data_IF_958024134171
#
_entry.id   IF_958024134171
#
_cell.length_a   1.000
_cell.length_b   1.000
_cell.length_c   1.000
_cell.angle_alpha   90.00
_cell.angle_beta   90.00
_cell.angle_gamma   90.00
#
_symmetry.space_group_name_H-M   'P 1'
#
loop_
_entity.id
_entity.type
_entity.pdbx_description
1 polymer ?
#
# COMPACT_ATOMS: atom_id res chain seq x y z
N UNK A 1 -10.25 -37.35 -22.52
CA UNK A 1 -10.78 -36.71 -21.52
C UNK A 1 -10.12 -36.30 -20.55
N UNK A 2 -8.41 -36.92 -20.00
CA UNK A 2 -7.83 -36.48 -19.09
C UNK A 2 -6.95 -35.19 -19.09
N UNK A 3 -6.58 -35.46 -20.24
CA UNK A 3 -6.10 -34.36 -21.09
C UNK A 3 -6.41 -33.13 -20.80
N UNK A 4 -8.07 -32.40 -20.96
CA UNK A 4 -8.96 -31.18 -20.48
C UNK A 4 -8.78 -31.21 -19.39
N UNK A 5 -8.92 -32.22 -18.42
CA UNK A 5 -8.88 -31.43 -17.35
C UNK A 5 -8.04 -30.85 -16.95
N UNK A 6 -6.79 -31.66 -16.97
CA UNK A 6 -4.94 -30.97 -16.67
C UNK A 6 -4.61 -29.80 -17.26
N UNK A 7 -5.32 -29.40 -19.06
CA UNK A 7 -5.41 -27.74 -19.01
C UNK A 7 -6.28 -26.42 -18.41
N UNK A 8 -7.31 -27.27 -17.92
CA UNK A 8 -8.29 -26.42 -16.95
C UNK A 8 -7.71 -25.85 -15.79
N UNK A 9 -6.77 -27.08 -14.93
CA UNK A 9 -6.43 -26.74 -13.83
C UNK A 9 -4.99 -25.70 -13.60
N UNK A 10 -4.18 -25.74 -15.01
CA UNK A 10 -3.24 -24.76 -14.96
C UNK A 10 -3.60 -23.63 -15.78
N UNK A 11 -4.64 -23.17 -15.96
CA UNK A 11 -5.16 -21.56 -15.92
C UNK A 11 -5.70 -21.08 -15.24
N UNK A 12 -6.21 -21.99 -14.04
CA UNK A 12 -7.04 -21.53 -13.19
C UNK A 12 -5.56 -20.95 -12.28
N UNK A 13 -4.52 -21.76 -12.38
CA UNK A 13 -3.29 -21.37 -11.03
C UNK A 13 -2.62 -20.14 -11.83
N UNK A 14 -3.12 -19.97 -13.40
CA UNK A 14 -2.80 -18.57 -13.54
C UNK A 14 -3.25 -17.41 -13.10
N UNK A 15 -4.75 -17.41 -13.25
CA UNK A 15 -5.31 -16.39 -12.63
C UNK A 15 -5.38 -16.28 -11.58
N UNK A 16 -5.04 -16.96 -10.31
CA UNK A 16 -4.45 -16.74 -9.42
C UNK A 16 -3.62 -15.90 -9.15
N UNK A 17 -2.36 -15.87 -9.33
CA UNK A 17 -0.76 -15.09 -9.76
C UNK A 17 -1.44 -13.69 -10.11
N UNK A 18 -2.20 -13.13 -10.52
CA UNK A 18 -2.79 -11.78 -10.42
C UNK A 18 -2.75 -10.78 -9.49
N UNK A 19 -2.96 -11.93 -8.15
CA UNK A 19 -3.09 -11.19 -7.03
C UNK A 19 -1.80 -10.64 -6.05
N UNK A 20 -0.38 -11.15 -7.04
CA UNK A 20 0.91 -10.36 -6.24
C UNK A 20 0.63 -8.76 -6.50
N UNK A 21 0.32 -8.35 -5.11
CA UNK A 21 0.43 -6.80 -4.92
C UNK A 21 -0.09 -5.86 -5.31
N UNK A 22 -0.92 -5.42 -5.37
CA UNK A 22 -1.50 -4.10 -4.70
C UNK A 22 -0.03 -3.59 -3.70
N UNK A 23 1.30 -3.59 -4.30
CA UNK A 23 2.13 -2.99 -3.58
C UNK A 23 1.93 -1.25 -3.79
N UNK A 24 0.95 -1.12 -2.46
CA UNK A 24 0.64 0.11 -2.22
C UNK A 24 1.75 1.13 -2.78
N UNK A 25 2.04 2.08 -3.61
CA UNK A 25 3.07 3.31 -3.84
C UNK A 25 3.25 3.84 -2.62
N UNK A 26 3.59 3.61 -1.55
CA UNK A 26 3.23 4.50 -0.84
C UNK A 26 3.86 5.65 -0.52
N UNK A 27 2.43 6.68 -1.06
CA UNK A 27 3.01 8.09 -1.13
C UNK A 27 3.71 8.48 0.15
N UNK A 28 4.99 9.16 0.53
CA UNK A 28 5.28 9.76 1.21
C UNK A 28 5.14 10.92 1.53
N UNK A 29 4.47 11.45 2.24
CA UNK A 29 3.77 12.87 2.47
C UNK A 29 4.71 13.78 3.68
N UNK A 30 5.41 14.52 3.76
CA UNK A 30 5.98 15.96 4.47
C UNK A 30 4.82 16.20 5.29
N UNK A 31 4.79 16.25 6.72
CA UNK A 31 4.22 17.00 7.48
C UNK A 31 4.63 18.66 7.51
N UNK A 32 3.28 19.77 7.33
CA UNK A 32 3.84 20.64 6.93
C UNK A 32 2.99 21.59 8.12
N UNK A 33 1.97 21.36 8.93
CA UNK A 33 1.69 21.74 9.88
C UNK A 33 0.92 21.04 10.49
N UNK A 34 0.60 20.96 12.28
CA UNK A 34 -0.19 19.71 13.30
C UNK A 34 -0.99 21.26 14.05
N UNK A 35 -2.66 21.51 13.91
CA UNK A 35 -2.92 22.18 14.77
C UNK A 35 -3.90 21.28 15.58
N UNK A 36 -4.10 21.42 16.64
CA UNK A 36 -5.13 20.54 17.56
C UNK A 36 -4.85 18.98 16.52
N UNK A 37 -6.00 18.43 16.17
CA UNK A 37 -5.97 16.65 16.51
C UNK A 37 -6.22 16.97 14.38
N UNK A 38 -5.46 18.37 13.78
CA UNK A 38 -5.36 18.12 12.37
C UNK A 38 -4.08 18.41 11.71
N UNK A 39 -3.87 17.16 10.85
CA UNK A 39 -2.34 16.70 10.77
C UNK A 39 -2.09 17.75 9.21
N UNK A 40 -1.66 18.85 8.64
CA UNK A 40 -1.58 19.48 7.13
C UNK A 40 -0.15 18.54 6.25
N UNK A 41 -0.95 17.40 5.38
CA UNK A 41 0.01 16.68 4.71
C UNK A 41 0.61 17.15 3.38
N UNK A 42 1.79 17.71 2.39
CA UNK A 42 1.94 17.64 1.72
C UNK A 42 2.77 16.51 1.15
N UNK A 43 1.89 15.92 0.00
CA UNK A 43 2.11 14.74 -1.03
C UNK A 43 2.73 15.21 -1.89
N UNK A 44 3.17 16.19 -2.60
CA UNK A 44 2.88 16.41 -3.60
C UNK A 44 2.30 16.13 -4.78
N UNK A 45 2.48 15.28 -6.04
CA UNK A 45 1.66 14.29 -7.08
C UNK A 45 0.80 13.80 -6.46
N UNK A 46 0.61 13.29 -5.50
CA UNK A 46 -0.08 12.31 -5.02
C UNK A 46 -0.79 12.74 -4.29
N UNK A 47 -1.11 13.81 -4.03
CA UNK A 47 -2.47 14.48 -3.17
C UNK A 47 -3.71 14.17 -4.13
N UNK A 48 -3.75 13.88 -5.56
CA UNK A 48 -4.76 13.59 -6.25
C UNK A 48 -5.06 12.62 -6.46
N UNK A 49 -4.35 11.44 -5.22
CA UNK A 49 -4.67 10.14 -5.28
C UNK A 49 -5.78 9.84 -4.26
N UNK A 50 -5.93 10.90 -3.03
CA UNK A 50 -6.26 11.11 -1.76
C UNK A 50 -7.52 11.86 -1.53
N UNK A 51 -9.18 10.92 -1.75
CA UNK A 51 -9.84 11.64 -2.11
C UNK A 51 -10.25 11.95 -0.76
N UNK A 52 -11.47 12.52 -0.60
CA UNK A 52 -12.17 13.11 0.63
C UNK A 52 -12.96 11.77 1.41
N UNK A 53 -12.82 11.42 2.43
CA UNK A 53 -13.56 10.68 3.04
C UNK A 53 -12.48 8.89 2.69
N UNK A 54 -11.63 8.94 2.24
CA UNK A 54 -10.57 7.59 2.39
C UNK A 54 -9.94 7.88 3.48
N UNK A 55 -10.08 6.11 4.20
CA UNK A 55 -9.31 6.42 5.50
C UNK A 55 -7.84 5.92 4.50
N UNK A 56 -7.10 6.95 5.41
CA UNK A 56 -5.31 6.69 5.40
C UNK A 56 -4.86 5.63 6.48
N UNK A 57 -3.83 4.92 6.02
CA UNK A 57 -3.01 4.28 7.65
C UNK A 57 -1.34 5.17 7.42
N UNK A 58 -1.56 5.88 8.02
CA UNK A 58 -0.28 6.42 8.74
C UNK A 58 0.69 5.50 9.38
N UNK A 59 1.90 5.44 8.83
CA UNK A 59 3.26 4.77 9.43
C UNK A 59 3.90 5.66 10.30
N UNK A 60 4.06 5.77 11.02
CA UNK A 60 5.29 6.22 12.05
C UNK A 60 6.90 5.46 11.69
N UNK A 61 7.68 6.17 11.81
CA UNK A 61 9.01 5.55 11.91
C UNK A 61 9.52 4.95 13.05
N UNK A 62 9.73 3.70 13.32
CA UNK A 62 10.10 3.15 14.44
C UNK A 62 11.29 3.31 14.49
N UNK A 63 11.68 4.16 15.84
CA UNK A 63 12.77 4.91 16.20
C UNK A 63 13.37 3.17 16.21
N UNK A 64 14.61 3.31 15.59
CA UNK A 64 15.76 1.95 15.82
C UNK A 64 16.02 2.63 17.17
N UNK A 65 16.04 1.07 17.85
CA UNK A 65 16.61 0.84 18.88
C UNK A 65 18.04 1.44 18.96
N UNK A 66 18.96 2.11 19.13
CA UNK A 66 20.35 2.04 18.86
C UNK A 66 20.86 1.27 19.46
N UNK A 67 21.26 -0.20 19.11
CA UNK A 67 21.48 -1.03 19.22
C UNK A 67 23.17 -0.64 20.03
N UNK A 68 23.54 -0.50 21.09
CA UNK A 68 24.93 0.31 21.53
C UNK A 68 24.62 0.58 23.05
N UNK A 69 24.27 -0.42 23.84
CA UNK A 69 24.97 0.42 25.39
C UNK A 69 25.17 -1.17 26.18
#
# INVERSE_FOLDING_TARGET
MKKLITAATLAIFLLATSATGILAASAKCKVTAITDTIVTLDCGDNAEKLTVGTVVKVKTEKKKAIEGC
#
